data_IF_301894706016
#
_entry.id   IF_301894706016
#
_cell.length_a   1.000
_cell.length_b   1.000
_cell.length_c   1.000
_cell.angle_alpha   90.00
_cell.angle_beta   90.00
_cell.angle_gamma   90.00
#
_symmetry.space_group_name_H-M   'P 1'
#
loop_
_entity.id
_entity.type
_entity.pdbx_description
1 polymer ?
#
# COMPACT_ATOMS: atom_id res chain seq x y z
N UNK A 1 23.66 -36.21 -4.80
CA UNK A 1 23.01 -35.53 -3.26
C UNK A 1 23.76 -34.51 -3.39
N UNK A 2 23.13 -33.03 -4.25
CA UNK A 2 24.19 -31.74 -3.88
C UNK A 2 23.34 -31.36 -3.01
N UNK A 3 24.12 -31.10 -1.76
CA UNK A 3 23.77 -30.15 -0.31
C UNK A 3 23.90 -28.76 -1.04
N UNK A 4 22.51 -28.62 -1.41
CA UNK A 4 22.61 -26.82 -0.81
C UNK A 4 23.17 -26.24 0.22
N UNK A 5 23.92 -25.48 0.32
CA UNK A 5 24.78 -24.88 1.01
C UNK A 5 23.69 -23.92 1.12
N UNK A 6 23.24 -24.08 2.65
CA UNK A 6 22.30 -22.96 3.04
C UNK A 6 23.68 -21.34 3.24
N UNK A 7 23.58 -20.73 2.38
CA UNK A 7 24.19 -19.56 2.55
C UNK A 7 23.25 -18.75 3.23
N UNK A 8 23.91 -18.70 4.73
CA UNK A 8 23.05 -17.64 5.40
C UNK A 8 22.93 -16.39 5.06
N UNK A 9 21.89 -16.15 4.85
CA UNK A 9 22.08 -14.34 4.33
C UNK A 9 21.51 -13.66 5.06
N UNK A 10 22.63 -13.13 5.14
CA UNK A 10 22.40 -11.41 5.86
C UNK A 10 21.26 -10.54 5.45
N UNK A 11 20.59 -9.89 6.26
CA UNK A 11 19.56 -9.06 6.51
C UNK A 11 20.37 -7.94 5.33
N UNK A 12 19.17 -7.77 4.46
CA UNK A 12 19.07 -6.66 3.23
C UNK A 12 18.14 -5.44 3.58
N UNK A 13 18.66 -4.07 3.39
CA UNK A 13 17.46 -2.92 3.58
C UNK A 13 16.45 -2.67 2.33
N UNK A 14 15.42 -3.23 2.47
CA UNK A 14 14.24 -2.75 1.64
C UNK A 14 13.15 -1.94 1.29
N UNK A 15 13.82 -1.01 2.32
CA UNK A 15 12.67 -0.02 2.54
C UNK A 15 13.51 0.85 3.97
N UNK A 16 13.51 2.20 3.59
CA UNK A 16 13.55 3.36 5.28
C UNK A 16 12.80 4.28 4.86
N UNK A 17 11.74 4.54 5.88
CA UNK A 17 11.33 6.04 5.78
C UNK A 17 10.75 6.26 7.50
N UNK A 18 9.86 7.35 8.03
CA UNK A 18 10.09 7.76 9.22
C UNK A 18 10.24 7.17 10.29
N UNK A 19 9.19 5.97 10.62
CA UNK A 19 9.32 5.15 11.30
C UNK A 19 9.90 4.13 11.68
N UNK A 20 11.32 4.26 10.40
CA UNK A 20 12.29 3.16 10.34
C UNK A 20 12.75 2.61 9.51
N UNK A 21 13.41 1.77 9.42
CA UNK A 21 13.76 0.95 8.33
C UNK A 21 13.71 -0.94 8.18
N UNK A 22 13.18 -1.28 6.87
CA UNK A 22 12.36 -2.89 6.39
C UNK A 22 13.85 -3.52 5.80
N UNK A 23 13.78 -4.87 6.33
CA UNK A 23 14.59 -5.33 6.54
C UNK A 23 14.19 -6.84 5.72
N UNK A 24 14.54 -7.46 5.26
CA UNK A 24 14.26 -8.81 4.70
C UNK A 24 15.84 -9.61 4.90
N UNK A 25 15.64 -11.23 4.35
CA UNK A 25 16.86 -12.10 4.44
C UNK A 25 16.78 -12.36 2.85
N UNK A 26 15.63 -13.05 2.25
CA UNK A 26 15.67 -13.26 0.91
C UNK A 26 14.32 -13.06 0.31
N UNK A 27 13.78 -13.36 -1.00
CA UNK A 27 12.82 -13.01 -1.29
C UNK A 27 11.20 -13.16 -1.22
N UNK A 28 11.24 -14.92 -0.66
CA UNK A 28 10.02 -14.88 0.20
C UNK A 28 9.84 -15.22 1.32
N UNK A 29 11.43 -14.82 2.28
CA UNK A 29 11.18 -14.29 3.54
C UNK A 29 10.37 -13.14 4.16
N UNK A 30 10.25 -12.67 5.26
CA UNK A 30 9.31 -12.04 5.98
C UNK A 30 10.69 -10.54 5.97
N UNK A 31 9.17 -9.70 5.78
CA UNK A 31 9.62 -7.99 5.86
C UNK A 31 9.49 -8.11 7.53
N UNK A 32 10.67 -6.93 8.36
CA UNK A 32 11.19 -6.74 9.34
C UNK A 32 11.42 -5.33 9.05
N UNK A 33 10.18 -4.72 9.84
CA UNK A 33 10.13 -3.22 10.16
C UNK A 33 10.62 -2.78 11.15
N UNK A 34 11.64 -2.01 11.46
CA UNK A 34 12.49 -1.75 12.86
C UNK A 34 12.28 -0.62 13.24
N UNK A 35 11.75 -0.10 14.61
CA UNK A 35 12.04 0.91 14.93
C UNK A 35 12.70 1.60 15.38
N UNK A 36 13.62 2.62 14.10
CA UNK A 36 14.85 3.00 14.43
C UNK A 36 14.85 4.24 13.59
N UNK A 37 13.40 4.62 13.18
CA UNK A 37 12.91 6.26 12.72
C UNK A 37 13.12 6.94 13.52
N UNK A 38 12.25 7.94 13.26
CA UNK A 38 11.76 9.55 14.27
C UNK A 38 11.16 9.07 15.03
N UNK A 39 11.21 10.25 16.17
CA UNK A 39 10.53 10.15 17.48
C UNK A 39 9.06 10.27 17.58
N UNK A 40 8.64 10.78 16.31
CA UNK A 40 6.82 11.00 16.17
C UNK A 40 6.21 10.04 15.45
N UNK A 41 7.07 8.84 15.25
CA UNK A 41 5.85 7.67 14.99
C UNK A 41 5.86 6.49 15.59
N UNK A 42 4.97 5.87 15.53
CA UNK A 42 5.15 4.44 16.65
C UNK A 42 4.78 3.51 15.87
N UNK A 43 5.82 2.39 16.08
CA UNK A 43 5.53 1.46 15.57
C UNK A 43 4.87 -0.26 15.68
N UNK A 44 4.43 0.40 17.55
CA UNK A 44 3.06 -0.13 17.86
C UNK A 44 1.95 0.38 17.77
N UNK A 45 1.85 1.66 17.06
CA UNK A 45 0.60 2.10 16.55
C UNK A 45 -0.02 1.38 15.15
N UNK A 46 1.31 1.28 14.46
CA UNK A 46 1.67 0.58 13.07
C UNK A 46 0.94 -0.82 13.40
N UNK A 47 1.47 -1.90 14.19
CA UNK A 47 1.10 -3.31 14.65
C UNK A 47 -0.48 -3.37 15.15
N UNK A 48 -0.88 -2.36 15.48
CA UNK A 48 -2.35 -2.34 15.76
C UNK A 48 -3.59 -2.39 15.27
N UNK A 49 -2.73 -1.11 13.98
CA UNK A 49 -3.92 -1.25 12.91
C UNK A 49 -4.12 -1.66 11.74
N UNK A 50 -2.34 -2.12 11.52
CA UNK A 50 -2.01 -3.27 10.54
C UNK A 50 -2.84 -4.46 11.25
N UNK A 51 -2.62 -4.98 12.18
CA UNK A 51 -3.82 -5.92 13.00
C UNK A 51 -5.38 -5.95 12.43
N UNK A 52 -5.86 -4.15 12.85
CA UNK A 52 -7.10 -4.50 13.03
C UNK A 52 -7.43 -4.07 11.50
N UNK A 53 -6.98 -3.68 10.35
CA UNK A 53 -7.06 -3.29 9.56
C UNK A 53 -7.03 -4.79 8.53
N UNK A 54 -6.06 -5.97 8.72
CA UNK A 54 -6.14 -6.92 8.21
C UNK A 54 -7.35 -8.13 8.75
N UNK A 55 -7.79 -8.08 10.33
CA UNK A 55 -8.86 -8.77 10.67
C UNK A 55 -9.88 -8.22 10.09
N UNK A 56 -10.04 -6.88 9.42
CA UNK A 56 -11.20 -5.95 8.98
C UNK A 56 -11.52 -6.68 7.68
N UNK A 57 -10.45 -6.77 6.82
CA UNK A 57 -10.45 -6.83 5.00
C UNK A 57 -10.56 -9.04 5.30
N UNK A 58 -10.36 -9.55 6.12
CA UNK A 58 -10.47 -10.68 6.63
C UNK A 58 -12.10 -11.24 6.73
N UNK A 59 -12.77 -10.25 7.71
CA UNK A 59 -13.99 -10.84 8.45
C UNK A 59 -15.02 -10.97 7.07
N UNK A 60 -14.66 -9.70 5.97
CA UNK A 60 -15.03 -8.87 4.62
C UNK A 60 -15.01 -10.27 3.80
N UNK A 61 -13.89 -10.76 3.35
CA UNK A 61 -13.49 -11.94 2.36
C UNK A 61 -14.34 -12.72 2.67
N UNK A 62 -14.52 -13.35 3.88
CA UNK A 62 -15.38 -14.77 4.02
C UNK A 62 -17.03 -14.36 4.18
N UNK A 63 -17.43 -13.23 4.53
CA UNK A 63 -18.94 -12.87 4.24
C UNK A 63 -19.11 -12.53 2.40
N UNK A 64 -18.28 -12.53 2.34
CA UNK A 64 -18.54 -12.43 0.65
C UNK A 64 -18.33 -14.01 -0.39
N UNK A 65 -17.06 -14.70 0.03
CA UNK A 65 -17.50 -15.78 -0.02
C UNK A 65 -18.83 -16.77 0.05
N UNK A 66 -19.13 -16.73 1.07
CA UNK A 66 -20.55 -17.41 1.57
C UNK A 66 -22.00 -16.91 0.88
N UNK A 67 -21.75 -15.40 -0.16
CA UNK A 67 -23.10 -15.00 -1.09
C UNK A 67 -22.39 -15.33 -2.34
N UNK A 68 -22.80 -16.80 -2.70
CA UNK A 68 -22.68 -16.94 -4.15
C UNK A 68 -22.93 -16.25 -5.69
N UNK A 69 -21.72 -15.94 -6.24
CA UNK A 69 -21.89 -15.26 -7.67
C UNK A 69 -20.51 -14.72 -8.06
N UNK A 70 -20.20 -15.00 -8.81
CA UNK A 70 -18.61 -14.76 -9.14
C UNK A 70 -18.26 -13.64 -9.98
N UNK A 71 -18.47 -12.75 -9.54
CA UNK A 71 -18.39 -11.70 -9.91
C UNK A 71 -16.55 -10.85 -9.14
N UNK A 72 -15.89 -10.34 -10.15
CA UNK A 72 -14.45 -10.05 -9.61
C UNK A 72 -14.64 -8.91 -8.76
N UNK A 73 -15.01 -8.71 -7.32
CA UNK A 73 -14.81 -7.99 -6.65
C UNK A 73 -13.77 -6.45 -6.07
N UNK A 74 -13.71 -5.74 -6.76
CA UNK A 74 -12.35 -5.02 -6.45
C UNK A 74 -11.84 -5.52 -5.05
N UNK A 75 -10.71 -5.89 -4.60
CA UNK A 75 -10.26 -5.81 -3.06
C UNK A 75 -8.32 -5.86 -3.27
N UNK A 76 -8.06 -5.02 -2.06
CA UNK A 76 -6.72 -4.27 -2.03
C UNK A 76 -6.21 -5.78 -0.89
N UNK A 77 -4.77 -6.02 -0.92
CA UNK A 77 -4.50 -7.03 -0.15
C UNK A 77 -3.92 -6.20 1.07
N UNK A 78 -3.83 -6.74 1.89
CA UNK A 78 -2.33 -6.08 3.31
C UNK A 78 -2.18 -7.28 3.63
N UNK A 79 -0.84 -6.76 3.89
CA UNK A 79 0.27 -7.96 3.79
C UNK A 79 -0.07 -8.92 5.00
N UNK A 80 0.21 -9.90 5.59
CA UNK A 80 0.26 -10.66 6.63
C UNK A 80 0.90 -10.07 7.92
N UNK A 81 0.80 -9.45 8.96
CA UNK A 81 0.70 -9.05 10.08
C UNK A 81 1.31 -10.14 10.84
N UNK A 82 2.15 -10.82 11.28
CA UNK A 82 2.93 -12.07 12.38
C UNK A 82 2.95 -11.43 13.51
N UNK A 83 3.73 -10.75 13.87
CA UNK A 83 4.21 -10.32 15.37
C UNK A 83 4.98 -8.94 15.69
N UNK A 84 4.91 -8.56 16.33
CA UNK A 84 5.37 -7.60 17.07
C UNK A 84 6.66 -8.13 18.41
N UNK A 85 7.90 -7.92 18.05
CA UNK A 85 9.34 -8.22 18.66
C UNK A 85 9.60 -7.30 19.72
N UNK A 86 10.23 -7.26 20.71
CA UNK A 86 10.46 -6.56 21.56
C UNK A 86 12.39 -6.46 21.45
N UNK A 87 12.77 -5.35 22.42
CA UNK A 87 14.23 -5.86 22.10
C UNK A 87 14.78 -6.55 23.30
N UNK A 88 13.93 -6.92 23.98
CA UNK A 88 14.69 -8.41 24.87
C UNK A 88 14.00 -9.84 24.29
N UNK A 89 13.05 -9.71 22.89
CA UNK A 89 12.80 -11.00 22.18
C UNK A 89 14.33 -11.64 21.96
N UNK A 90 14.39 -12.86 22.15
CA UNK A 90 15.29 -14.00 21.83
C UNK A 90 15.38 -14.26 20.73
N UNK A 91 14.21 -13.93 20.11
CA UNK A 91 14.74 -13.50 18.18
C UNK A 91 15.70 -13.01 17.74
N UNK A 92 16.06 -11.70 18.66
CA UNK A 92 17.24 -10.93 18.33
C UNK A 92 18.58 -11.58 18.62
N UNK A 93 18.49 -12.07 19.79
CA UNK A 93 19.80 -13.23 19.90
C UNK A 93 20.53 -14.11 18.53
N UNK A 94 19.54 -14.86 17.70
CA UNK A 94 19.58 -15.33 16.51
C UNK A 94 19.84 -14.64 14.95
N UNK A 95 19.45 -13.42 15.28
CA UNK A 95 19.04 -12.56 14.19
C UNK A 95 19.97 -11.34 14.23
N UNK A 96 20.30 -10.74 15.42
CA UNK A 96 21.31 -9.52 15.05
C UNK A 96 22.47 -9.73 14.67
N UNK A 97 22.71 -10.82 14.68
CA UNK A 97 24.22 -10.70 14.00
C UNK A 97 24.44 -10.36 12.46
N UNK A 98 23.04 -11.02 11.95
CA UNK A 98 22.82 -11.22 10.64
C UNK A 98 22.47 -9.51 10.35
N UNK A 99 22.44 -8.44 10.69
CA UNK A 99 21.96 -6.84 10.71
C UNK A 99 23.65 -6.88 9.99
N UNK A 100 23.60 -5.44 9.65
CA UNK A 100 24.93 -5.08 9.55
C UNK A 100 25.49 -4.90 11.09
N UNK A 101 26.60 -4.30 10.79
CA UNK A 101 27.60 -3.73 12.59
C UNK A 101 26.84 -2.70 12.85
N UNK A 102 26.96 -2.39 13.85
CA UNK A 102 26.21 -0.64 14.40
C UNK A 102 24.55 -1.29 14.65
N UNK A 103 23.83 -1.95 14.31
CA UNK A 103 22.13 -2.27 14.70
C UNK A 103 22.62 -2.56 16.71
N UNK A 104 21.08 -2.51 17.04
CA UNK A 104 21.17 -2.76 18.56
C UNK A 104 19.30 -3.61 18.48
N UNK A 105 18.80 -4.38 18.94
CA UNK A 105 17.77 -4.60 19.35
C UNK A 105 17.02 -3.44 19.73
N UNK A 106 15.66 -3.88 18.77
CA UNK A 106 14.79 -2.71 18.98
C UNK A 106 13.26 -3.12 19.18
N UNK A 107 11.80 -2.24 19.05
CA UNK A 107 11.12 -2.89 18.73
C UNK A 107 10.92 -2.91 17.28
N UNK A 108 10.30 -4.14 16.40
CA UNK A 108 9.82 -4.65 14.89
C UNK A 108 8.83 -5.28 14.93
N UNK A 109 8.35 -4.59 13.55
CA UNK A 109 7.01 -5.90 12.68
C UNK A 109 7.88 -6.63 12.42
N UNK A 110 7.26 -8.02 12.09
CA UNK A 110 7.17 -9.17 11.40
C UNK A 110 6.54 -9.30 10.64
N UNK A 111 6.44 -9.13 9.17
CA UNK A 111 4.98 -9.32 8.43
C UNK A 111 5.46 -10.00 6.91
N UNK A 112 4.30 -10.38 6.53
CA UNK A 112 4.60 -10.61 4.78
C UNK A 112 5.02 -9.55 3.74
N UNK A 113 6.15 -10.30 3.29
CA UNK A 113 6.82 -9.36 2.49
C UNK A 113 6.06 -9.20 1.04
N UNK A 114 5.64 -7.83 0.75
CA UNK A 114 5.19 -7.39 -0.27
C UNK A 114 6.23 -8.18 -1.33
N UNK A 115 5.83 -9.02 -2.87
CA UNK A 115 6.94 -9.29 -3.70
C UNK A 115 7.18 -8.03 -4.45
N UNK A 116 8.89 -8.09 -4.83
CA UNK A 116 9.13 -6.67 -5.74
C UNK A 116 8.68 -6.58 -7.18
N UNK A 117 8.63 -6.45 -7.86
CA UNK A 117 8.59 -6.26 -9.55
C UNK A 117 9.14 -6.99 -10.31
N UNK A 118 9.61 -7.75 -11.23
CA UNK A 118 10.66 -8.56 -11.78
C UNK A 118 11.85 -7.93 -12.86
N UNK A 119 12.96 -8.18 -12.73
CA UNK A 119 13.91 -7.60 -13.67
C UNK A 119 13.53 -7.04 -14.61
N UNK A 120 12.64 -7.61 -15.76
CA UNK A 120 12.07 -7.08 -16.69
C UNK A 120 11.30 -5.98 -16.62
N UNK A 121 10.77 -5.39 -15.58
CA UNK A 121 9.93 -4.68 -14.94
C UNK A 121 10.33 -3.71 -14.82
N UNK A 122 11.50 -3.63 -13.85
CA UNK A 122 12.21 -2.65 -13.31
C UNK A 122 13.11 -2.20 -14.46
N UNK A 123 13.32 -3.29 -15.59
CA UNK A 123 14.52 -2.59 -16.98
C UNK A 123 13.58 -1.77 -17.33
N UNK A 124 12.46 -1.78 -17.58
CA UNK A 124 11.41 -1.16 -18.44
C UNK A 124 11.34 0.11 -18.18
N UNK A 125 10.81 0.08 -16.49
CA UNK A 125 10.32 1.55 -16.01
C UNK A 125 12.01 1.99 -16.48
N UNK A 126 13.41 1.77 -15.81
CA UNK A 126 14.56 2.62 -16.08
C UNK A 126 14.51 2.92 -17.46
N UNK A 127 14.20 2.67 -18.28
CA UNK A 127 14.41 2.46 -19.91
C UNK A 127 13.81 4.04 -20.01
N UNK A 128 12.43 3.72 -19.46
CA UNK A 128 11.54 5.15 -20.34
C UNK A 128 11.36 6.30 -19.41
N UNK A 129 12.17 6.06 -17.95
CA UNK A 129 12.26 7.12 -17.30
C UNK A 129 13.40 7.06 -16.13
N UNK A 130 14.03 7.09 -16.47
CA UNK A 130 15.85 7.19 -15.53
C UNK A 130 16.45 8.04 -16.62
N UNK A 131 16.95 8.65 -16.19
CA UNK A 131 18.28 9.44 -16.77
C UNK A 131 18.78 8.36 -16.87
N UNK A 132 19.87 8.41 -18.26
CA UNK A 132 20.38 7.51 -19.05
C UNK A 132 21.65 7.64 -18.01
N UNK A 133 22.35 8.72 -17.41
CA UNK A 133 23.66 8.63 -16.45
C UNK A 133 23.69 7.89 -15.18
N UNK A 134 22.57 7.27 -14.62
CA UNK A 134 22.54 6.78 -13.64
C UNK A 134 21.63 5.59 -13.74
N UNK A 135 21.22 4.74 -15.07
CA UNK A 135 20.64 3.66 -15.50
C UNK A 135 21.24 2.63 -15.03
N UNK A 136 22.33 2.36 -15.04
CA UNK A 136 22.94 1.13 -14.88
C UNK A 136 23.10 1.35 -13.24
N UNK A 137 24.03 2.09 -12.53
CA UNK A 137 23.43 2.55 -11.48
C UNK A 137 22.36 1.75 -10.32
N UNK A 138 21.19 2.64 -10.92
CA UNK A 138 19.81 1.71 -10.78
C UNK A 138 19.54 0.46 -10.89
N UNK A 139 19.81 -0.25 -11.70
CA UNK A 139 19.45 -1.80 -12.02
C UNK A 139 20.50 -2.52 -11.23
N UNK A 140 21.59 -2.18 -11.13
CA UNK A 140 22.86 -2.91 -10.39
C UNK A 140 22.61 -2.79 -8.88
N UNK A 141 21.48 -1.67 -8.48
CA UNK A 141 21.27 -1.69 -6.94
C UNK A 141 20.51 -2.33 -6.36
N UNK A 142 21.19 -3.37 -5.08
CA UNK A 142 20.35 -3.87 -4.68
C UNK A 142 19.07 -3.31 -3.96
N UNK A 143 19.11 -1.99 -3.44
CA UNK A 143 18.12 -1.70 -3.07
C UNK A 143 16.77 -1.33 -3.90
N UNK A 144 17.34 -0.52 -5.26
CA UNK A 144 16.31 -0.85 -6.04
C UNK A 144 15.65 -2.07 -6.62
N UNK A 145 16.25 -3.30 -6.35
CA UNK A 145 15.63 -4.65 -6.55
C UNK A 145 14.18 -4.85 -5.57
N UNK A 146 13.76 -3.93 -4.55
CA UNK A 146 12.54 -3.69 -3.39
C UNK A 146 11.59 -2.75 -4.58
N UNK A 147 11.71 -2.84 -5.84
CA UNK A 147 10.88 -2.36 -6.62
C UNK A 147 9.30 -2.61 -6.16
N UNK A 148 8.92 -1.12 -5.36
CA UNK A 148 7.55 -1.32 -5.33
C UNK A 148 6.82 0.11 -6.64
N UNK A 149 5.46 -0.04 -6.93
CA UNK A 149 5.34 1.09 -7.72
C UNK A 149 3.98 2.12 -7.07
N UNK A 150 4.28 3.21 -6.70
CA UNK A 150 2.74 4.22 -6.07
C UNK A 150 2.12 4.35 -7.46
N UNK A 151 0.94 3.82 -7.61
CA UNK A 151 -0.26 4.65 -8.10
C UNK A 151 -0.66 6.00 -7.83
N UNK A 152 -0.17 6.79 -8.59
CA UNK A 152 -0.50 8.01 -7.86
C UNK A 152 -1.89 8.67 -9.26
N UNK A 153 -3.00 8.53 -8.68
CA UNK A 153 -4.27 8.90 -9.38
C UNK A 153 -4.98 9.98 -9.54
N UNK A 154 -4.75 10.95 -8.31
CA UNK A 154 -5.35 11.83 -7.56
C UNK A 154 -3.96 13.19 -8.37
N UNK A 155 -3.14 13.13 -9.27
CA UNK A 155 -1.69 13.53 -9.77
C UNK A 155 -1.57 13.39 -11.20
N UNK A 156 -1.35 14.36 -12.17
CA UNK A 156 -0.50 14.17 -12.93
C UNK A 156 0.62 14.34 -12.95
N UNK A 157 2.39 14.18 -13.10
CA UNK A 157 3.39 15.25 -12.93
C UNK A 157 3.39 16.64 -14.16
N UNK A 158 4.02 17.32 -12.68
CA UNK A 158 4.20 19.23 -13.13
C UNK A 158 5.15 19.06 -14.20
N UNK A 159 4.68 20.38 -14.50
CA UNK A 159 6.18 20.32 -16.10
C UNK A 159 7.25 20.06 -15.83
N UNK A 160 7.99 20.76 -14.15
CA UNK A 160 8.76 20.50 -14.05
C UNK A 160 9.63 19.08 -13.65
N UNK A 161 8.47 18.08 -13.66
CA UNK A 161 8.92 16.30 -12.92
C UNK A 161 8.51 15.94 -14.53
N UNK A 162 7.68 16.42 -15.36
CA UNK A 162 7.33 15.86 -16.59
C UNK A 162 8.68 16.18 -17.49
N UNK A 163 9.28 17.04 -17.36
CA UNK A 163 10.40 17.01 -18.81
C UNK A 163 11.94 16.73 -18.41
N UNK A 164 11.59 16.15 -16.82
CA UNK A 164 12.72 15.79 -16.51
C UNK A 164 14.00 16.72 -16.21
N UNK A 165 13.61 17.83 -16.47
CA UNK A 165 14.36 19.28 -16.69
C UNK A 165 15.03 19.99 -15.33
N UNK A 166 16.60 19.37 -15.31
CA UNK A 166 17.31 19.79 -14.42
C UNK A 166 16.81 19.81 -12.96
N UNK A 167 16.66 19.05 -12.33
CA UNK A 167 16.99 18.61 -10.77
C UNK A 167 18.17 17.47 -10.66
N UNK A 168 18.99 18.27 -10.56
CA UNK A 168 20.45 17.81 -10.10
C UNK A 168 19.99 17.15 -8.78
N UNK A 169 19.00 17.17 -8.18
CA UNK A 169 18.69 17.14 -6.36
C UNK A 169 17.32 15.90 -6.18
N UNK A 170 16.86 15.75 -7.60
CA UNK A 170 16.11 14.52 -7.44
C UNK A 170 16.55 12.83 -7.83
N UNK A 171 16.34 12.00 -6.99
CA UNK A 171 17.01 10.87 -6.74
C UNK A 171 16.03 10.28 -7.47
N UNK A 172 16.25 8.94 -8.28
CA UNK A 172 15.58 8.18 -9.19
C UNK A 172 15.75 6.82 -8.26
N UNK A 173 14.86 6.26 -7.71
CA UNK A 173 14.44 5.22 -6.98
C UNK A 173 13.55 4.43 -7.36
N UNK A 174 13.62 3.05 -7.77
CA UNK A 174 12.71 1.99 -7.44
C UNK A 174 11.82 1.14 -6.63
N UNK A 175 12.52 1.83 -5.37
CA UNK A 175 12.20 1.87 -4.40
C UNK A 175 11.07 2.79 -4.29
N UNK A 176 9.41 2.61 -3.85
CA UNK A 176 8.48 3.58 -3.82
C UNK A 176 8.37 4.04 -4.97
N UNK A 177 8.50 3.74 -6.70
CA UNK A 177 8.93 4.67 -7.64
C UNK A 177 7.09 4.67 -7.65
N UNK A 178 6.94 6.68 -7.84
CA UNK A 178 5.53 7.27 -7.99
C UNK A 178 5.20 6.83 -9.91
N UNK A 179 4.75 6.27 -9.62
CA UNK A 179 3.82 6.14 -10.96
C UNK A 179 2.52 7.14 -11.40
N UNK A 180 2.42 8.32 -11.94
CA UNK A 180 1.69 9.32 -12.31
C UNK A 180 0.57 8.84 -13.28
N UNK A 181 -0.48 9.70 -13.28
CA UNK A 181 -1.62 9.25 -14.01
C UNK A 181 -1.33 9.11 -15.52
N UNK A 182 -0.46 10.56 -16.04
CA UNK A 182 -0.16 10.55 -17.03
C UNK A 182 0.85 9.36 -17.49
N UNK A 183 1.57 9.61 -16.67
CA UNK A 183 2.78 7.78 -17.27
C UNK A 183 1.82 6.50 -17.18
N UNK A 184 1.40 6.67 -16.24
CA UNK A 184 0.04 4.94 -17.25
C UNK A 184 -0.35 5.25 -18.29
N UNK A 185 -0.92 6.51 -18.66
CA UNK A 185 -1.86 6.75 -19.83
C UNK A 185 -0.03 6.48 -20.74
N UNK A 186 0.93 6.94 -20.77
CA UNK A 186 2.09 6.98 -21.41
C UNK A 186 2.18 5.65 -21.77
N UNK A 187 2.43 4.23 -21.02
CA UNK A 187 2.74 3.35 -20.63
C UNK A 187 2.02 2.70 -21.31
N UNK A 188 0.60 2.88 -21.81
CA UNK A 188 -0.65 2.03 -22.08
C UNK A 188 -1.38 1.30 -21.54
N UNK A 189 -1.33 2.01 -19.79
CA UNK A 189 -1.33 1.12 -19.41
C UNK A 189 -3.69 1.32 -19.43
N UNK A 190 -4.16 -0.24 -19.93
CA UNK A 190 -5.38 0.07 -20.22
C UNK A 190 -6.43 0.94 -19.11
N UNK A 191 -6.88 2.04 -19.96
CA UNK A 191 -8.39 2.43 -19.07
C UNK A 191 -8.98 1.97 -17.79
N UNK A 192 -9.70 0.68 -18.18
CA UNK A 192 -10.28 0.35 -17.36
C UNK A 192 -9.21 -0.50 -15.62
N UNK A 193 -8.15 -0.71 -16.57
CA UNK A 193 -7.14 -1.18 -15.22
C UNK A 193 -6.72 0.06 -14.20
N UNK A 194 -7.12 1.17 -14.65
CA UNK A 194 -6.50 2.58 -13.81
C UNK A 194 -8.39 2.80 -12.87
N UNK A 195 -9.30 2.38 -13.77
CA UNK A 195 -10.35 2.59 -13.03
C UNK A 195 -10.21 1.43 -12.28
N UNK A 196 -9.77 0.29 -12.10
CA UNK A 196 -9.90 -0.54 -11.47
C UNK A 196 -8.97 -0.28 -10.48
N UNK A 197 -7.79 0.45 -9.94
CA UNK A 197 -7.46 0.52 -8.96
C UNK A 197 -7.82 1.61 -8.13
N UNK A 198 -8.37 2.99 -8.77
CA UNK A 198 -9.10 3.97 -8.18
C UNK A 198 -10.61 2.91 -7.85
N UNK A 199 -11.06 2.22 -8.06
CA UNK A 199 -11.63 1.06 -7.43
C UNK A 199 -12.05 0.53 -6.42
N UNK A 200 -10.47 0.03 -6.45
CA UNK A 200 -9.54 -1.17 -5.32
C UNK A 200 -9.70 -0.20 -3.95
N UNK A 201 -9.40 1.61 -3.92
CA UNK A 201 -8.75 2.70 -3.63
C UNK A 201 -10.13 2.70 -2.78
N UNK A 202 -11.11 2.95 -3.50
CA UNK A 202 -12.61 3.44 -2.76
C UNK A 202 -12.89 1.81 -1.98
N UNK A 203 -13.08 1.17 -2.88
CA UNK A 203 -13.58 -0.26 -1.62
C UNK A 203 -12.57 -0.14 -0.15
N UNK A 204 -11.42 0.44 -0.51
CA UNK A 204 -10.39 0.19 0.75
C UNK A 204 -10.91 0.73 1.89
N UNK A 205 -11.24 1.92 1.26
CA UNK A 205 -11.10 3.22 2.57
C UNK A 205 -12.37 2.79 3.14
N UNK A 206 -13.92 2.68 1.95
CA UNK A 206 -14.90 1.81 3.14
C UNK A 206 -14.63 1.18 3.44
N UNK A 207 -13.85 -0.08 3.67
CA UNK A 207 -13.91 -1.00 4.41
C UNK A 207 -13.51 -0.39 5.89
N UNK A 208 -11.94 0.09 5.97
CA UNK A 208 -11.14 0.92 6.40
C UNK A 208 -12.45 2.23 7.71
N UNK A 209 -13.26 2.66 6.72
CA UNK A 209 -13.87 3.55 7.69
C UNK A 209 -15.06 3.20 8.30
N UNK A 210 -15.80 2.41 7.42
CA UNK A 210 -17.14 1.62 7.88
C UNK A 210 -17.48 0.16 8.58
N UNK A 211 -15.85 -0.83 8.83
CA UNK A 211 -16.36 -1.66 9.41
C UNK A 211 -14.99 -1.91 10.03
N UNK A 212 -13.72 -1.19 9.94
CA UNK A 212 -12.73 -0.85 10.36
C UNK A 212 -13.10 0.08 11.73
N UNK A 213 -13.12 1.30 11.32
CA UNK A 213 -13.62 2.58 12.04
C UNK A 213 -12.14 3.25 12.33
N UNK A 214 -11.67 3.23 11.30
CA UNK A 214 -10.09 3.26 11.13
C UNK A 214 -10.52 4.28 9.98
N UNK A 215 -9.66 5.65 10.53
CA UNK A 215 -8.95 6.93 9.79
C UNK A 215 -8.55 6.96 8.37
N UNK A 216 -7.76 6.35 8.10
CA UNK A 216 -6.63 5.79 6.90
C UNK A 216 -5.65 6.61 6.75
N UNK A 217 -5.78 7.50 7.70
CA UNK A 217 -4.17 8.31 7.55
C UNK A 217 -2.72 8.02 7.51
N UNK A 218 -1.99 8.48 6.54
CA UNK A 218 -0.83 7.73 6.39
C UNK A 218 -0.99 6.53 5.63
N UNK A 219 -1.60 6.01 5.37
CA UNK A 219 -2.18 5.14 4.48
C UNK A 219 -1.54 4.80 2.87
N UNK A 220 -0.57 3.74 2.86
CA UNK A 220 0.18 3.84 1.45
C UNK A 220 -0.65 2.72 0.42
N UNK A 221 -0.69 3.12 -1.25
CA UNK A 221 -0.70 2.15 -2.06
C UNK A 221 0.04 1.71 -2.41
N UNK A 222 0.56 0.62 -3.23
CA UNK A 222 1.34 -0.26 -4.19
C UNK A 222 0.96 -1.15 -5.16
N UNK A 223 1.35 -1.06 -6.53
CA UNK A 223 1.18 -2.09 -7.24
C UNK A 223 2.59 -2.90 -6.78
N UNK A 224 2.27 -4.07 -7.42
CA UNK A 224 3.46 -5.21 -7.20
C UNK A 224 2.64 -6.79 -7.25
N UNK A 225 3.27 -7.65 -7.78
CA UNK A 225 2.98 -9.16 -7.64
C UNK A 225 2.57 -9.58 -6.67
N UNK A 226 0.63 -10.65 -7.00
CA UNK A 226 0.39 -11.25 -5.95
C UNK A 226 1.88 -12.57 -5.30
N UNK A 227 1.45 -12.39 -4.08
CA UNK A 227 1.99 -14.03 -3.76
C UNK A 227 2.38 -14.96 -4.31
N UNK A 228 3.41 -15.32 -4.16
CA UNK A 228 3.97 -16.79 -4.97
C UNK A 228 3.24 -17.87 -4.47
N UNK A 229 2.77 -18.22 -3.18
CA UNK A 229 1.65 -19.17 -2.71
C UNK A 229 0.47 -18.11 -2.78
N UNK A 230 -0.56 -18.30 -3.57
CA UNK A 230 -1.52 -17.25 -3.85
C UNK A 230 -3.22 -18.73 -3.41
N UNK A 231 -4.22 -18.28 -3.08
CA UNK A 231 -5.40 -19.42 -2.63
C UNK A 231 -6.07 -19.21 -3.58
N UNK A 232 -5.88 -18.23 -4.94
CA UNK A 232 -6.57 -18.19 -5.66
C UNK A 232 -7.60 -17.33 -5.15
N UNK A 233 -7.46 -16.56 -4.05
CA UNK A 233 -8.62 -15.27 -3.87
C UNK A 233 -8.29 -13.91 -4.48
N UNK A 234 -6.95 -14.16 -4.86
CA UNK A 234 -6.04 -12.41 -5.04
C UNK A 234 -6.71 -11.95 -6.63
N UNK A 235 -7.65 -11.02 -6.54
CA UNK A 235 -7.70 -10.25 -7.88
C UNK A 235 -6.50 -9.78 -8.61
N UNK A 236 -5.98 -10.36 -9.79
CA UNK A 236 -5.14 -9.41 -10.18
C UNK A 236 -5.10 -8.73 -11.40
N UNK A 237 -4.43 -8.04 -12.14
CA UNK A 237 -4.58 -7.05 -13.24
C UNK A 237 -3.23 -7.81 -14.04
N UNK A 238 -2.90 -7.54 -15.07
CA UNK A 238 -1.97 -8.42 -15.97
C UNK A 238 -1.97 -7.33 -17.35
N UNK A 239 -1.12 -6.17 -17.29
CA UNK A 239 -0.78 -5.06 -18.64
C UNK A 239 0.59 -5.28 -19.25
N UNK A 240 1.14 -4.03 -19.02
CA UNK A 240 2.68 -3.43 -19.75
C UNK A 240 3.36 -3.60 -18.40
N UNK A 241 2.97 -3.54 -17.03
CA UNK A 241 3.65 -3.89 -15.57
C UNK A 241 4.19 -5.29 -15.28
N UNK A 242 3.36 -6.28 -16.13
CA UNK A 242 3.43 -7.66 -16.08
C UNK A 242 1.75 -8.16 -14.98
N UNK A 243 2.10 -9.45 -14.05
CA UNK A 243 0.84 -9.64 -13.94
C UNK A 243 1.23 -8.89 -11.86
N UNK A 244 0.33 -8.20 -11.67
CA UNK A 244 0.29 -7.40 -10.58
C UNK A 244 -1.25 -6.57 -10.11
N UNK A 245 -0.96 -6.90 -8.21
CA UNK A 245 -2.29 -6.47 -7.96
C UNK A 245 -2.14 -5.07 -6.79
N UNK A 246 -3.26 -4.62 -6.25
CA UNK A 246 -2.95 -3.25 -5.46
C UNK A 246 -2.90 -3.86 -4.02
N UNK A 247 -1.84 -3.38 -3.14
CA UNK A 247 -1.09 -3.74 -1.87
C UNK A 247 -1.86 -2.42 -0.70
N UNK A 248 -2.24 -2.67 0.30
CA UNK A 248 -2.24 -1.72 1.39
C UNK A 248 -1.44 -1.75 2.22
N UNK A 249 -0.10 -0.62 2.85
CA UNK A 249 0.90 -0.57 3.88
C UNK A 249 0.58 0.33 4.60
N UNK A 250 1.67 0.51 5.92
CA UNK A 250 1.92 1.44 6.52
C UNK A 250 0.57 2.28 7.51
N UNK A 251 0.52 1.83 8.39
CA UNK A 251 -0.78 1.98 9.49
C UNK A 251 -0.47 2.92 10.34
N UNK A 252 1.15 3.69 10.75
CA UNK A 252 1.22 3.78 11.63
C UNK A 252 0.82 5.29 12.03
N UNK A 253 0.48 5.68 11.55
CA UNK A 253 -0.35 7.36 11.65
C UNK A 253 -1.75 6.93 11.31
N UNK A 254 -2.73 6.04 11.14
CA UNK A 254 -3.98 5.37 11.34
C UNK A 254 -4.60 5.25 12.65
N UNK A 255 -5.80 6.15 12.96
CA UNK A 255 -6.24 6.22 14.22
C UNK A 255 -7.84 5.52 14.31
N UNK A 256 -8.37 5.85 15.42
CA UNK A 256 -9.67 5.10 15.43
C UNK A 256 -10.53 6.07 15.01
N UNK A 257 -11.40 5.75 14.21
CA UNK A 257 -12.04 6.71 13.43
C UNK A 257 -13.73 6.71 14.41
N UNK A 258 -14.60 7.90 14.77
CA UNK A 258 -15.90 7.60 15.32
C UNK A 258 -16.69 7.81 14.48
N UNK A 259 -17.68 7.28 14.99
CA UNK A 259 -19.39 7.25 13.69
C UNK A 259 -20.07 8.34 13.76
N UNK A 260 -19.57 9.46 13.98
CA UNK A 260 -20.22 10.80 13.69
C UNK A 260 -19.80 11.24 12.48
N UNK A 261 -20.41 12.59 12.66
CA UNK A 261 -19.35 13.62 11.42
C UNK A 261 -18.23 14.55 11.69
N UNK A 262 -17.26 13.93 13.15
CA UNK A 262 -16.43 14.44 13.42
C UNK A 262 -15.05 13.79 13.33
N UNK A 263 -15.69 12.07 12.89
CA UNK A 263 -15.04 11.38 12.42
C UNK A 263 -14.98 11.14 10.63
N UNK A 264 -15.54 11.73 10.30
CA UNK A 264 -16.06 12.07 9.01
C UNK A 264 -15.05 13.00 8.62
N UNK A 265 -14.93 14.24 9.32
CA UNK A 265 -13.80 15.25 9.13
C UNK A 265 -12.39 14.82 8.87
N UNK A 266 -12.51 14.04 10.48
CA UNK A 266 -11.14 13.47 10.53
C UNK A 266 -10.64 12.17 8.83
N UNK A 267 -11.47 11.56 8.57
CA UNK A 267 -11.29 10.56 7.16
C UNK A 267 -10.99 11.66 6.31
N UNK A 268 -12.05 12.68 6.09
CA UNK A 268 -11.48 13.89 4.53
C UNK A 268 -10.21 14.23 5.07
N UNK A 269 -9.98 14.90 6.48
CA UNK A 269 -8.17 15.43 6.43
C UNK A 269 -7.02 13.99 6.11
N UNK A 270 -7.27 13.22 6.19
CA UNK A 270 -6.43 12.05 5.94
C UNK A 270 -6.58 12.07 4.69
N UNK A 271 -7.66 11.90 3.71
CA UNK A 271 -7.97 11.30 2.59
C UNK A 271 -7.00 12.50 1.96
N UNK A 272 -7.18 14.02 2.16
CA UNK A 272 -6.11 14.91 1.29
C UNK A 272 -4.90 15.24 2.16
N UNK A 273 -4.53 14.82 3.30
CA UNK A 273 -3.22 14.29 3.76
C UNK A 273 -2.15 13.37 3.37
N UNK A 274 -2.54 12.18 2.96
CA UNK A 274 -1.77 11.45 2.51
C UNK A 274 -1.46 11.94 1.21
N UNK A 275 -0.65 11.43 0.53
CA UNK A 275 0.36 11.40 -1.06
C UNK A 275 -1.50 10.70 -1.90
N UNK A 276 -0.82 12.08 -3.02
CA UNK A 276 -1.93 11.72 -4.21
C UNK A 276 -2.32 10.69 -4.56
N UNK A 277 -2.10 9.37 -4.23
CA UNK A 277 -2.35 8.13 -4.44
C UNK A 277 -4.15 8.20 -4.72
N UNK A 278 -5.24 8.95 -4.10
CA UNK A 278 -6.39 8.72 -4.45
C UNK A 278 -6.82 9.68 -5.59
N UNK A 279 -7.97 9.14 -7.01
CA UNK A 279 -8.54 10.06 -7.77
C UNK A 279 -9.00 11.12 -6.56
N UNK A 280 -9.00 12.56 -7.29
CA UNK A 280 -9.64 13.96 -7.09
C UNK A 280 -10.67 14.10 -7.59
N UNK A 281 -11.75 14.74 -7.15
CA UNK A 281 -13.16 15.16 -7.81
C UNK A 281 -12.76 15.16 -9.43
N UNK A 282 -11.78 16.23 -9.35
CA UNK A 282 -11.38 16.25 -11.07
C UNK A 282 -10.94 15.51 -12.03
N UNK A 283 -10.50 14.38 -11.63
CA UNK A 283 -9.91 13.70 -12.72
C UNK A 283 -11.02 12.31 -12.89
N UNK A 284 -10.74 11.46 -13.77
CA UNK A 284 -11.71 10.84 -14.66
C UNK A 284 -11.78 9.41 -13.84
N UNK A 285 -10.82 9.38 -13.07
CA UNK A 285 -10.85 7.90 -12.45
C UNK A 285 -11.48 8.59 -11.08
N UNK A 286 -12.12 9.71 -10.41
CA UNK A 286 -13.08 9.59 -9.64
C UNK A 286 -14.33 9.13 -9.38
N UNK A 287 -15.01 8.96 -10.65
CA UNK A 287 -16.25 8.30 -10.85
C UNK A 287 -15.81 6.60 -10.66
N UNK A 288 -15.23 6.00 -10.62
CA UNK A 288 -14.87 4.74 -10.37
C UNK A 288 -14.62 4.77 -8.77
N UNK A 289 -13.90 5.22 -8.17
CA UNK A 289 -13.54 5.42 -6.73
C UNK A 289 -14.56 5.90 -5.86
N UNK A 290 -15.59 7.00 -6.57
CA UNK A 290 -17.01 7.30 -5.80
C UNK A 290 -17.43 6.16 -6.10
N UNK A 291 -18.00 5.44 -7.07
CA UNK A 291 -18.62 4.44 -7.02
C UNK A 291 -18.70 3.52 -6.07
N UNK A 292 -17.59 2.70 -6.37
CA UNK A 292 -17.35 1.77 -5.50
C UNK A 292 -17.27 1.91 -4.05
N UNK A 293 -16.70 2.90 -3.60
CA UNK A 293 -17.02 3.47 -2.17
C UNK A 293 -17.80 3.41 -1.70
N UNK A 294 -18.72 4.29 -1.79
CA UNK A 294 -20.50 3.94 -2.09
C UNK A 294 -21.59 2.88 -1.39
N UNK A 295 -21.01 2.23 -2.73
CA UNK A 295 -21.18 0.41 -3.09
C UNK A 295 -20.79 -0.45 -2.13
N UNK A 296 -19.82 -0.55 -1.59
CA UNK A 296 -19.16 -1.03 -0.52
C UNK A 296 -19.37 -0.57 0.85
N UNK A 297 -19.95 0.91 0.79
CA UNK A 297 -20.55 1.54 2.14
C UNK A 297 -21.79 0.90 2.59
N UNK A 298 -22.90 0.50 1.13
CA UNK A 298 -24.06 -0.11 1.34
C UNK A 298 -24.01 -1.41 1.71
N UNK A 299 -23.13 -2.20 1.26
CA UNK A 299 -22.92 -3.61 1.21
C UNK A 299 -22.25 -4.22 2.82
N UNK A 300 -21.20 -3.22 3.09
CA UNK A 300 -20.91 -3.23 4.76
C UNK A 300 -21.56 -2.95 5.65
N UNK A 301 -22.57 -1.93 5.64
CA UNK A 301 -23.82 -1.58 6.24
C UNK A 301 -24.69 -2.60 6.80
N UNK A 302 -25.28 -3.09 5.45
CA UNK A 302 -26.33 -4.33 5.65
C UNK A 302 -25.80 -5.39 5.92
N UNK A 303 -24.74 -5.69 5.51
CA UNK A 303 -24.14 -7.28 6.20
C UNK A 303 -23.80 -7.23 7.65
N UNK A 304 -23.30 -5.73 8.32
CA UNK A 304 -22.58 -5.93 9.52
C UNK A 304 -23.15 -4.64 10.49
N UNK A 305 -24.18 -4.02 10.21
CA UNK A 305 -24.86 -2.87 11.00
C UNK A 305 -25.76 -2.71 10.68
N UNK A 306 -27.13 -3.40 10.68
CA UNK A 306 -28.37 -3.55 10.62
C UNK A 306 -29.48 -2.33 11.18
N UNK A 307 -28.66 -2.23 12.65
CA UNK A 307 -28.92 -1.13 12.95
C UNK A 307 -29.29 0.00 12.99
N UNK A 308 -28.00 0.16 12.13
CA UNK A 308 -27.47 1.63 12.01
C UNK A 308 -27.56 2.11 10.33
N UNK A 309 -28.37 1.71 9.34
CA UNK A 309 -28.18 1.75 8.20
C UNK A 309 -28.51 3.23 7.72
N UNK A 310 -29.41 3.60 8.27
CA UNK A 310 -29.58 5.05 7.68
C UNK A 310 -28.43 6.13 8.31
N UNK A 311 -28.23 5.90 9.41
CA UNK A 311 -27.19 6.91 10.10
C UNK A 311 -25.43 6.31 9.29
N UNK A 312 -24.89 4.99 9.13
CA UNK A 312 -23.77 4.95 8.30
C UNK A 312 -23.52 5.36 7.18
N UNK A 313 -24.74 5.47 6.31
CA UNK A 313 -24.70 5.83 5.12
C UNK A 313 -25.24 6.55 4.82
N UNK A 314 -25.63 7.40 5.77
CA UNK A 314 -25.27 9.07 6.21
C UNK A 314 -24.10 9.83 5.86
N UNK A 315 -23.35 9.20 7.16
CA UNK A 315 -21.64 9.48 7.09
C UNK A 315 -21.05 9.20 5.96
N UNK A 316 -21.11 8.12 4.98
CA UNK A 316 -20.55 7.54 3.98
C UNK A 316 -20.69 8.57 2.58
N UNK A 317 -22.25 8.96 2.37
CA UNK A 317 -22.45 10.44 1.66
C UNK A 317 -22.05 11.59 2.08
N UNK A 318 -21.66 11.67 3.28
CA UNK A 318 -21.37 13.34 3.35
C UNK A 318 -19.56 13.22 3.44
N UNK A 319 -18.63 11.79 3.97
CA UNK A 319 -17.30 11.82 2.83
C UNK A 319 -17.52 12.20 1.87
N UNK A 320 -18.28 11.37 0.69
CA UNK A 320 -17.93 11.60 -0.64
C UNK A 320 -18.15 13.55 -0.37
N UNK A 321 -19.48 13.75 -0.07
CA UNK A 321 -19.83 15.36 -0.53
C UNK A 321 -18.62 16.58 -0.05
N UNK A 322 -18.09 16.46 1.14
CA UNK A 322 -17.15 16.66 1.50
C UNK A 322 -15.77 16.99 0.87
N UNK A 323 -15.55 15.76 0.40
CA UNK A 323 -14.33 15.91 -0.27
C UNK A 323 -14.77 16.23 -1.92
N UNK A 324 -15.89 16.30 -2.19
CA UNK A 324 -16.41 16.80 -4.07
C UNK A 324 -16.36 18.61 -3.70
N UNK A 325 -16.98 19.22 -2.20
CA UNK A 325 -16.92 20.63 -2.30
C UNK A 325 -15.71 21.30 -1.82
N UNK A 326 -14.92 20.32 -0.85
CA UNK A 326 -13.61 21.26 -0.34
C UNK A 326 -12.74 21.34 -2.23
N UNK A 327 -12.64 22.52 -2.43
CA UNK A 327 -11.75 23.31 -3.01
C UNK A 327 -10.49 23.44 -2.83
N UNK A 328 -9.35 22.38 -3.37
CA UNK A 328 -8.15 22.95 -3.09
C UNK A 328 -7.20 23.01 -4.44
#
# INVERSE_FOLDING_TARGET
MTTKQDSQENYIQIGSGFCGTVWTRSLDGPAIKREDGGPSRSLANDFVMHKRALDTFLKLSRTKTSNQGQLIQPQVRIPQCYSFLTPQDIWWEENLTRFPLGYSPCNAISSERIPPFPENIRAFIVEKYCPPEISNQILSSTSNQACLIRPYLGRRRTYGTAMNVRSRFRGFSLQDYPLHLDQMVELGIPSNHIECYAAMMGEALAILHWLGEIDGNDIEFVLAPPPTEDDGSTIYMTNVLGKHTLWMLDFDLCRSMTMDMEGVKQAVKAFYGNDPFYPRPHTDQWMAFRRQYLQTSVDLTHSFHKDEIENRLGLARKFIGLIETTKK
#
